data_IF_232814032584
#
_entry.id   IF_232814032584
#
_cell.length_a   1.000
_cell.length_b   1.000
_cell.length_c   1.000
_cell.angle_alpha   90.00
_cell.angle_beta   90.00
_cell.angle_gamma   90.00
#
_symmetry.space_group_name_H-M   'P 1'
#
loop_
_entity.id
_entity.type
_entity.pdbx_description
1 polymer ?
#
# COMPACT_ATOMS: atom_id res chain seq x y z
N UNK A 1 -28.95 -17.57 28.17
CA UNK A 1 -29.16 -17.39 26.47
C UNK A 1 -27.77 -18.49 26.35
N UNK A 2 -27.57 -18.93 25.68
CA UNK A 2 -26.57 -19.92 25.19
C UNK A 2 -26.07 -19.65 24.00
N UNK A 3 -24.58 -19.05 24.32
CA UNK A 3 -24.19 -18.24 23.01
C UNK A 3 -23.59 -19.46 22.19
N UNK A 4 -24.30 -19.68 20.60
CA UNK A 4 -24.37 -20.30 20.01
C UNK A 4 -22.57 -20.26 19.58
N UNK A 5 -21.83 -21.23 19.75
CA UNK A 5 -20.48 -21.28 18.87
C UNK A 5 -20.56 -20.89 17.73
N UNK A 6 -19.49 -19.92 17.78
CA UNK A 6 -19.10 -19.24 16.44
C UNK A 6 -19.08 -20.69 15.02
N UNK A 7 -19.34 -20.53 14.35
CA UNK A 7 -19.51 -21.01 13.41
C UNK A 7 -17.50 -21.84 13.30
N UNK A 8 -17.12 -22.76 12.55
CA UNK A 8 -15.62 -22.91 12.81
C UNK A 8 -15.31 -22.52 11.58
N UNK A 9 -14.66 -21.37 11.47
CA UNK A 9 -13.99 -21.05 10.03
C UNK A 9 -13.88 -21.67 9.11
N UNK A 10 -14.26 -21.99 7.61
CA UNK A 10 -13.42 -22.76 6.65
C UNK A 10 -11.87 -22.42 7.01
N UNK A 11 -11.30 -23.83 6.72
CA UNK A 11 -9.49 -23.47 6.43
C UNK A 11 -9.45 -23.44 4.95
N UNK A 12 -8.38 -21.78 4.76
CA UNK A 12 -9.02 -21.40 3.35
C UNK A 12 -7.18 -21.79 3.03
N UNK A 13 -6.75 -21.98 1.60
CA UNK A 13 -5.57 -22.02 1.41
C UNK A 13 -5.61 -20.34 0.35
N UNK A 14 -4.46 -19.79 1.02
CA UNK A 14 -4.08 -18.10 0.67
C UNK A 14 -3.57 -18.41 0.22
N UNK A 15 -3.14 -17.77 -1.19
CA UNK A 15 -1.50 -17.15 -2.15
C UNK A 15 -1.83 -15.59 -1.73
N UNK A 16 -0.72 -15.15 -0.60
CA UNK A 16 -0.67 -13.98 -0.42
C UNK A 16 0.30 -13.57 -1.34
N UNK A 17 0.15 -12.15 -2.15
CA UNK A 17 1.22 -11.22 -3.17
C UNK A 17 1.34 -10.10 -2.57
N UNK A 18 2.88 -10.34 -2.52
CA UNK A 18 3.35 -8.76 -2.03
C UNK A 18 4.40 -8.57 -2.26
N UNK A 19 5.06 -7.05 -3.35
CA UNK A 19 5.90 -7.21 -3.23
C UNK A 19 6.77 -6.43 -2.34
N UNK A 20 7.68 -7.16 -1.44
CA UNK A 20 8.36 -6.33 -0.20
C UNK A 20 9.31 -5.51 -1.09
N UNK A 21 9.37 -4.85 -0.21
CA UNK A 21 10.91 -3.64 -0.30
C UNK A 21 12.10 -4.40 0.14
N UNK A 22 13.19 -4.42 -0.92
CA UNK A 22 14.56 -5.49 -0.39
C UNK A 22 15.22 -4.63 0.59
N UNK A 23 14.57 -3.62 0.91
CA UNK A 23 15.62 -2.54 2.25
C UNK A 23 15.15 -2.92 3.53
N UNK A 24 13.28 -3.59 3.19
CA UNK A 24 12.92 -4.35 4.51
C UNK A 24 13.45 -5.15 5.09
N UNK A 25 15.27 -5.07 5.22
CA UNK A 25 16.12 -6.11 5.85
C UNK A 25 15.48 -6.27 7.45
N UNK A 26 14.71 -6.55 7.92
CA UNK A 26 14.33 -6.90 9.58
C UNK A 26 13.14 -7.01 9.90
N UNK A 27 12.00 -6.53 9.42
CA UNK A 27 10.43 -6.37 10.13
C UNK A 27 9.95 -7.21 8.65
N UNK A 28 9.12 -8.42 8.82
CA UNK A 28 8.87 -9.34 7.67
C UNK A 28 7.50 -8.79 7.47
N UNK A 29 6.78 -9.11 6.42
CA UNK A 29 5.68 -8.56 5.90
C UNK A 29 4.34 -9.78 6.27
N UNK A 30 5.16 -10.15 7.71
CA UNK A 30 3.99 -11.17 8.21
C UNK A 30 2.92 -11.07 9.19
N UNK A 31 2.59 -9.31 9.14
CA UNK A 31 1.56 -8.84 9.92
C UNK A 31 0.31 -9.80 9.40
N UNK A 32 0.31 -9.01 8.36
CA UNK A 32 -1.12 -9.84 7.85
C UNK A 32 -0.79 -11.83 7.52
N UNK A 33 -0.07 -12.20 6.56
CA UNK A 33 0.11 -13.64 6.72
C UNK A 33 -0.20 -14.59 8.15
N UNK A 34 0.76 -13.88 9.40
CA UNK A 34 0.52 -14.44 10.85
C UNK A 34 -0.82 -14.22 11.35
N UNK A 35 -1.56 -12.82 10.83
CA UNK A 35 -2.25 -13.08 11.13
C UNK A 35 -3.23 -13.80 10.70
N UNK A 36 -3.61 -14.17 9.45
CA UNK A 36 -4.38 -15.25 8.54
C UNK A 36 -3.80 -16.46 9.02
N UNK A 37 -2.67 -16.86 9.58
CA UNK A 37 -2.42 -18.08 9.92
C UNK A 37 -3.04 -18.20 11.30
N UNK A 38 -2.90 -17.26 11.92
CA UNK A 38 -3.36 -17.30 13.74
C UNK A 38 -4.84 -17.55 13.69
N UNK A 39 -5.78 -17.16 12.45
CA UNK A 39 -7.12 -17.18 12.16
C UNK A 39 -7.13 -18.71 11.64
N UNK A 40 -5.69 -19.52 11.22
CA UNK A 40 -6.59 -20.64 10.90
C UNK A 40 -6.56 -21.13 9.66
N UNK A 41 -5.69 -20.42 8.87
CA UNK A 41 -6.05 -20.13 7.35
C UNK A 41 -4.62 -20.97 6.92
N UNK A 42 -3.84 -21.64 5.71
CA UNK A 42 -2.59 -22.05 5.29
C UNK A 42 -2.28 -20.42 4.74
N UNK A 43 -1.16 -20.17 4.44
CA UNK A 43 -0.84 -18.58 3.67
C UNK A 43 0.16 -19.15 3.01
N UNK A 44 0.41 -19.32 2.09
CA UNK A 44 1.94 -18.93 0.65
C UNK A 44 1.84 -17.58 0.78
N UNK A 45 3.17 -17.02 0.85
CA UNK A 45 3.42 -15.30 0.74
C UNK A 45 4.58 -15.90 -0.93
N UNK A 46 3.64 -14.72 -2.02
CA UNK A 46 4.93 -14.82 -2.86
C UNK A 46 4.85 -13.51 -3.52
N UNK A 47 5.82 -13.60 -4.67
CA UNK A 47 6.02 -11.86 -5.30
C UNK A 47 5.46 -11.69 -6.79
N UNK A 48 5.44 -12.50 -7.13
CA UNK A 48 4.49 -12.63 -8.68
C UNK A 48 4.54 -14.00 -9.50
N UNK A 49 3.72 -14.75 -10.34
CA UNK A 49 3.99 -15.76 -10.87
C UNK A 49 4.99 -16.11 -11.74
N UNK A 50 4.60 -17.02 -12.70
CA UNK A 50 3.84 -18.24 -12.14
C UNK A 50 3.79 -19.26 -11.39
N UNK A 51 2.03 -19.19 -11.06
CA UNK A 51 1.90 -20.24 -9.56
C UNK A 51 1.13 -21.64 -10.15
N UNK A 52 1.44 -22.47 -9.53
CA UNK A 52 0.36 -23.80 -9.17
C UNK A 52 -0.94 -23.26 -8.33
N UNK A 53 -2.40 -22.92 -8.95
CA UNK A 53 -3.17 -22.42 -8.44
C UNK A 53 -4.12 -22.98 -8.39
N UNK A 54 -4.71 -23.52 -7.35
CA UNK A 54 -6.35 -24.59 -7.70
C UNK A 54 -7.34 -23.42 -7.23
N UNK A 55 -8.53 -24.34 -7.80
CA UNK A 55 -9.67 -23.53 -8.09
C UNK A 55 -10.19 -22.93 -7.12
N UNK A 56 -10.09 -23.70 -5.91
CA UNK A 56 -10.83 -24.06 -4.16
C UNK A 56 -9.59 -22.70 -3.45
N UNK A 57 -8.78 -22.20 -4.18
CA UNK A 57 -7.89 -21.22 -3.59
C UNK A 57 -8.32 -19.94 -3.32
N UNK A 58 -7.88 -19.07 -3.00
CA UNK A 58 -7.75 -17.39 -2.83
C UNK A 58 -6.40 -17.01 -2.93
N UNK A 59 -6.56 -16.38 -4.28
CA UNK A 59 -5.40 -15.16 -4.42
C UNK A 59 -5.34 -13.91 -4.23
N UNK A 60 -4.87 -13.32 -2.99
CA UNK A 60 -5.12 -12.08 -2.06
C UNK A 60 -4.14 -11.17 -3.14
N UNK A 61 -4.13 -10.36 -3.66
CA UNK A 61 -2.67 -9.13 -4.31
C UNK A 61 -3.05 -8.05 -3.29
N UNK A 62 -1.42 -7.65 -3.02
CA UNK A 62 -1.72 -6.40 -1.75
C UNK A 62 -0.80 -5.59 -2.48
N UNK A 63 -1.57 -4.22 -2.60
CA UNK A 63 -0.72 -2.98 -3.28
C UNK A 63 -0.98 -3.13 -4.60
N UNK A 64 0.15 -2.49 -5.19
CA UNK A 64 -0.03 -1.98 -6.80
C UNK A 64 0.13 -3.55 -7.98
N UNK A 65 -0.57 -3.34 -8.92
CA UNK A 65 -1.25 -4.64 -9.93
C UNK A 65 0.28 -4.50 -10.51
N UNK A 66 0.72 -3.06 -11.07
CA UNK A 66 1.83 -3.24 -12.15
C UNK A 66 2.76 -4.12 -11.07
N UNK A 67 3.31 -4.65 -10.43
CA UNK A 67 4.28 -5.43 -9.83
C UNK A 67 3.90 -7.13 -10.21
N UNK A 68 2.78 -7.25 -10.75
CA UNK A 68 2.29 -8.78 -10.61
C UNK A 68 2.06 -9.07 -12.61
N UNK A 69 3.08 -8.70 -12.97
CA UNK A 69 2.60 -9.09 -14.39
C UNK A 69 2.61 -10.65 -14.89
N UNK A 70 3.22 -11.61 -14.36
CA UNK A 70 3.37 -12.73 -14.42
C UNK A 70 1.86 -13.24 -13.51
N UNK A 71 1.82 -12.98 -12.92
CA UNK A 71 0.32 -13.11 -12.46
C UNK A 71 -0.85 -12.54 -12.70
N UNK A 72 -0.73 -11.28 -13.60
CA UNK A 72 -1.72 -11.24 -14.37
C UNK A 72 -1.82 -12.03 -15.62
N UNK A 73 -0.90 -11.99 -16.13
CA UNK A 73 -0.94 -13.26 -17.87
C UNK A 73 -1.45 -14.47 -17.19
N UNK A 74 -1.13 -15.01 -16.18
CA UNK A 74 -1.33 -16.44 -15.86
C UNK A 74 -2.85 -16.47 -15.73
N UNK A 75 -3.36 -15.31 -14.49
CA UNK A 75 -4.84 -15.31 -14.43
C UNK A 75 -5.76 -15.06 -15.24
N UNK A 76 -5.31 -14.27 -16.34
CA UNK A 76 -5.91 -13.86 -17.83
C UNK A 76 -6.19 -14.90 -18.97
N UNK A 77 -5.17 -16.47 -18.33
CA UNK A 77 -5.41 -17.27 -19.18
C UNK A 77 -6.01 -18.16 -18.65
N UNK A 78 -6.49 -18.04 -17.66
CA UNK A 78 -7.55 -19.52 -16.83
C UNK A 78 -8.88 -19.08 -17.25
N UNK A 79 -9.48 -19.93 -17.40
CA UNK A 79 -10.94 -19.79 -17.49
C UNK A 79 -11.39 -19.13 -16.25
N UNK A 80 -12.67 -18.20 -16.38
CA UNK A 80 -13.08 -17.35 -15.14
C UNK A 80 -13.86 -18.62 -13.94
N UNK A 81 -14.43 -19.45 -15.10
CA UNK A 81 -14.80 -20.77 -14.37
C UNK A 81 -14.08 -21.77 -13.21
N UNK A 82 -12.97 -21.84 -13.42
CA UNK A 82 -11.67 -22.24 -12.86
C UNK A 82 -10.96 -21.57 -12.05
N UNK A 83 -10.86 -20.21 -12.33
CA UNK A 83 -9.55 -19.14 -11.85
C UNK A 83 -10.32 -19.64 -10.21
N UNK A 84 -9.50 -19.31 -9.28
CA UNK A 84 -9.40 -18.86 -7.50
C UNK A 84 -10.10 -17.80 -7.37
N UNK A 85 -10.54 -17.59 -5.98
CA UNK A 85 -10.86 -16.03 -5.90
C UNK A 85 -9.79 -15.04 -5.72
N UNK A 86 -10.05 -14.13 -6.43
CA UNK A 86 -8.78 -13.03 -6.68
C UNK A 86 -9.38 -12.19 -5.84
N UNK A 87 -8.54 -11.75 -4.99
CA UNK A 87 -8.94 -10.32 -4.22
C UNK A 87 -8.09 -9.49 -4.57
N UNK A 88 -8.68 -8.04 -4.49
CA UNK A 88 -7.08 -7.23 -4.87
C UNK A 88 -7.55 -5.93 -3.51
N UNK A 89 -6.43 -5.94 -2.76
CA UNK A 89 -6.32 -4.66 -1.68
C UNK A 89 -5.34 -3.66 -2.18
N UNK A 90 -6.05 -2.49 -3.00
CA UNK A 90 -5.54 -1.33 -3.35
C UNK A 90 -4.94 -0.50 -2.46
N UNK A 91 -3.05 -0.57 -2.48
CA UNK A 91 -2.98 0.48 -1.05
C UNK A 91 -2.11 1.34 -2.07
N UNK A 92 -2.09 1.70 -2.73
CA UNK A 92 -1.14 2.57 -3.98
C UNK A 92 -2.09 4.28 -3.67
N UNK A 93 -1.72 5.16 -4.40
CA UNK A 93 -2.17 6.32 -4.17
C UNK A 93 -2.61 5.90 -5.60
N UNK A 94 -4.20 6.71 -6.12
CA UNK A 94 -4.65 7.00 -7.49
C UNK A 94 -4.94 8.57 -7.08
N UNK A 95 -4.99 9.15 -8.23
CA UNK A 95 -5.81 10.41 -8.34
C UNK A 95 -6.91 11.17 -7.26
N UNK A 96 -7.08 12.08 -6.64
CA UNK A 96 -7.79 12.50 -5.73
C UNK A 96 -9.23 12.25 -6.47
N UNK A 97 -10.40 12.29 -5.45
CA UNK A 97 -12.32 12.03 -6.09
C UNK A 97 -12.18 13.78 -6.31
N UNK A 98 -12.69 13.93 -7.30
CA UNK A 98 -13.55 15.14 -7.85
C UNK A 98 -14.19 16.37 -6.69
N UNK A 99 -15.07 15.53 -5.76
CA UNK A 99 -15.11 16.15 -4.63
C UNK A 99 -14.24 16.46 -4.03
N UNK A 100 -12.42 16.39 -3.69
CA UNK A 100 -11.88 16.90 -2.86
C UNK A 100 -11.57 18.22 -3.57
N UNK A 101 -11.86 19.14 -4.76
CA UNK A 101 -11.63 19.98 -5.23
C UNK A 101 -10.12 20.37 -6.09
N UNK A 102 -9.27 19.23 -5.78
CA UNK A 102 -7.91 18.97 -6.13
C UNK A 102 -7.72 18.46 -7.73
N UNK A 103 -6.74 19.29 -8.35
CA UNK A 103 -6.92 18.81 -9.57
C UNK A 103 -5.65 17.64 -9.25
N UNK A 104 -5.78 17.01 -11.06
CA UNK A 104 -4.66 15.80 -10.93
C UNK A 104 -3.67 16.02 -10.77
N UNK A 105 -2.88 15.35 -10.05
CA UNK A 105 -1.21 15.67 -9.66
C UNK A 105 -0.63 15.62 -11.54
N UNK A 106 0.13 16.91 -11.69
CA UNK A 106 1.03 16.80 -12.82
C UNK A 106 2.76 15.73 -12.72
N UNK A 107 2.23 14.98 -13.59
CA UNK A 107 3.47 14.07 -13.50
C UNK A 107 4.51 15.19 -13.61
N UNK A 108 5.63 14.99 -13.04
CA UNK A 108 7.54 15.40 -13.35
C UNK A 108 7.59 14.57 -14.67
N UNK A 109 9.18 15.15 -15.42
CA UNK A 109 9.07 14.53 -16.40
C UNK A 109 10.11 12.98 -16.16
N UNK A 110 10.35 12.52 -15.46
CA UNK A 110 10.83 11.52 -14.78
C UNK A 110 10.10 10.56 -14.64
N UNK A 111 9.08 11.03 -14.02
CA UNK A 111 7.66 10.18 -13.73
C UNK A 111 6.89 9.75 -15.01
N UNK A 112 6.93 10.67 -16.00
CA UNK A 112 6.48 10.49 -17.57
C UNK A 112 7.31 9.64 -18.05
N UNK A 113 8.89 9.35 -17.66
CA UNK A 113 9.42 9.00 -18.60
C UNK A 113 9.12 7.21 -18.37
N UNK A 114 9.23 7.45 -16.93
CA UNK A 114 8.45 6.06 -16.06
C UNK A 114 7.57 5.14 -16.77
N UNK A 115 6.41 6.29 -16.71
CA UNK A 115 4.89 6.03 -17.51
C UNK A 115 5.64 5.74 -19.12
N UNK A 116 5.76 6.49 -19.76
CA UNK A 116 6.24 5.91 -21.58
C UNK A 116 6.62 4.34 -21.31
N UNK A 117 8.09 4.50 -20.82
CA UNK A 117 8.84 3.32 -20.56
C UNK A 117 8.28 1.72 -20.05
N UNK A 118 6.81 2.20 -19.17
CA UNK A 118 6.10 1.43 -18.93
C UNK A 118 6.79 0.28 -17.86
N UNK A 119 7.73 1.07 -17.03
CA UNK A 119 8.81 0.44 -15.98
C UNK A 119 7.58 -0.25 -14.80
N UNK A 120 7.88 -0.86 -14.46
CA UNK A 120 7.12 -2.03 -13.38
C UNK A 120 7.46 -1.15 -11.90
N UNK A 121 8.94 -0.22 -11.54
CA UNK A 121 8.98 0.60 -10.98
C UNK A 121 7.60 2.07 -10.57
N UNK A 122 7.08 2.14 -11.89
CA UNK A 122 6.35 3.39 -11.50
C UNK A 122 5.39 3.01 -10.95
N UNK A 123 5.13 4.09 -10.17
CA UNK A 123 4.15 3.75 -8.49
C UNK A 123 3.74 5.71 -8.77
N UNK A 124 3.54 5.78 -9.49
CA UNK A 124 2.41 6.85 -10.05
C UNK A 124 1.16 7.36 -10.02
N UNK A 125 0.16 7.88 -10.13
CA UNK A 125 -1.39 7.71 -10.15
C UNK A 125 -2.15 7.43 -10.97
N UNK A 126 -1.53 7.59 -12.16
CA UNK A 126 -1.66 7.82 -13.63
C UNK A 126 -1.60 6.39 -13.76
N UNK A 127 0.09 5.01 -13.98
CA UNK A 127 0.06 4.25 -14.08
C UNK A 127 -0.75 3.48 -13.09
N UNK A 128 -0.77 3.90 -11.48
CA UNK A 128 -1.51 2.67 -10.68
C UNK A 128 -2.69 2.64 -10.98
N UNK A 129 -3.44 3.56 -11.64
CA UNK A 129 -5.04 4.08 -12.04
C UNK A 129 -5.67 2.90 -13.11
N UNK A 130 -3.83 3.14 -14.73
CA UNK A 130 -4.75 2.81 -15.23
C UNK A 130 -4.12 0.82 -15.51
N UNK A 131 -3.05 0.46 -14.80
CA UNK A 131 -2.56 -0.75 -14.25
C UNK A 131 -4.30 -1.48 -14.03
N UNK A 132 -4.80 -0.89 -12.81
CA UNK A 132 -5.95 -1.39 -11.67
C UNK A 132 -7.15 -1.44 -13.15
N UNK A 133 -7.37 -0.38 -13.66
CA UNK A 133 -8.72 -0.31 -14.67
C UNK A 133 -8.48 -1.59 -15.82
N UNK A 134 -7.25 -1.94 -16.36
CA UNK A 134 -6.71 -2.95 -16.62
C UNK A 134 -6.91 -4.22 -16.53
N UNK A 135 -6.71 -4.52 -14.93
CA UNK A 135 -7.06 -5.76 -14.60
C UNK A 135 -8.72 -5.68 -14.14
N UNK A 136 -9.52 -4.93 -14.07
CA UNK A 136 -10.84 -4.52 -13.68
C UNK A 136 -11.74 -4.90 -15.16
N UNK A 137 -11.24 -4.29 -15.86
CA UNK A 137 -11.92 -4.65 -17.56
C UNK A 137 -11.54 -5.99 -18.07
N UNK A 138 -10.72 -6.61 -17.26
CA UNK A 138 -10.28 -8.24 -17.66
C UNK A 138 -10.79 -9.10 -16.89
N UNK A 139 -11.71 -8.55 -15.77
CA UNK A 139 -12.83 -9.63 -14.64
C UNK A 139 -11.87 -10.16 -13.52
N UNK A 140 -10.43 -9.44 -13.35
CA UNK A 140 -9.68 -10.07 -12.73
C UNK A 140 -10.22 -10.04 -11.32
N UNK A 141 -10.05 -8.80 -10.22
CA UNK A 141 -10.51 -9.13 -9.08
C UNK A 141 -11.87 -9.63 -9.14
N UNK A 142 -12.37 -10.26 -8.58
CA UNK A 142 -13.85 -11.07 -8.06
C UNK A 142 -14.03 -9.72 -6.83
N UNK A 143 -12.98 -9.71 -6.07
CA UNK A 143 -13.04 -8.46 -4.81
C UNK A 143 -12.15 -7.26 -5.00
N UNK A 144 -12.73 -5.97 -4.78
CA UNK A 144 -11.65 -5.07 -5.05
C UNK A 144 -11.63 -3.97 -3.59
N UNK A 145 -10.68 -3.95 -3.01
CA UNK A 145 -10.69 -3.13 -1.57
C UNK A 145 -9.66 -2.01 -2.13
N UNK A 146 -10.40 -0.81 -1.65
CA UNK A 146 -9.76 0.18 -1.16
C UNK A 146 -9.84 0.98 -0.04
N UNK A 147 -7.82 1.32 0.42
CA UNK A 147 -7.34 1.43 1.80
C UNK A 147 -8.11 2.67 2.27
N UNK A 148 -8.41 3.49 1.66
CA UNK A 148 -8.92 4.58 1.78
C UNK A 148 -10.45 5.67 1.10
N UNK A 149 -11.30 6.40 1.76
CA UNK A 149 -12.84 6.70 1.51
C UNK A 149 -12.81 7.15 0.30
N UNK A 150 -11.01 8.04 0.15
CA UNK A 150 -11.39 9.13 -1.51
C UNK A 150 -10.91 8.12 -2.26
N UNK A 151 -9.97 6.90 -2.34
CA UNK A 151 -9.67 6.00 -3.16
C UNK A 151 -10.88 5.37 -3.73
N UNK A 152 -11.79 4.84 -2.82
CA UNK A 152 -13.40 4.33 -3.10
C UNK A 152 -13.88 5.40 -3.94
N UNK A 153 -14.26 6.35 -3.40
CA UNK A 153 -14.64 7.87 -4.26
C UNK A 153 -14.61 7.67 -5.30
N UNK A 154 -12.88 7.85 -5.84
CA UNK A 154 -12.31 8.33 -7.11
C UNK A 154 -12.23 7.16 -7.87
N UNK A 155 -12.84 5.78 -7.64
CA UNK A 155 -13.07 4.65 -8.18
C UNK A 155 -14.31 4.87 -8.20
N UNK A 156 -15.23 4.89 -7.64
CA UNK A 156 -16.84 5.33 -8.00
C UNK A 156 -17.35 5.68 -9.26
N UNK A 157 -16.65 7.15 -8.95
CA UNK A 157 -16.25 8.71 -10.60
C UNK A 157 -16.14 8.11 -11.32
N UNK A 158 -15.45 6.62 -11.30
CA UNK A 158 -14.63 5.55 -13.20
C UNK A 158 -15.31 4.98 -13.32
N UNK A 159 -16.43 4.75 -12.43
CA UNK A 159 -17.34 3.68 -12.47
C UNK A 159 -16.62 2.16 -12.06
N UNK A 160 -15.92 2.53 -11.28
CA UNK A 160 -15.10 1.06 -10.56
C UNK A 160 -15.90 0.40 -9.22
N UNK A 161 -16.39 -0.39 -9.17
CA UNK A 161 -16.97 -0.89 -7.56
C UNK A 161 -15.99 -1.38 -6.50
N UNK A 162 -16.25 -0.95 -6.02
CA UNK A 162 -14.78 -1.11 -4.32
C UNK A 162 -15.55 -1.50 -3.35
N UNK A 163 -15.05 -1.74 -2.25
CA UNK A 163 -15.07 -1.72 -0.75
C UNK A 163 -14.10 -0.80 -0.41
N UNK A 164 -14.14 -0.55 0.75
CA UNK A 164 -13.58 0.22 1.91
C UNK A 164 -13.12 -0.52 2.70
N UNK A 165 -11.81 -1.08 3.11
CA UNK A 165 -11.19 -1.85 4.18
C UNK A 165 -10.31 -0.90 4.87
N UNK A 166 -9.70 -0.19 5.84
CA UNK A 166 -8.92 0.48 5.83
C UNK A 166 -7.73 -0.07 6.87
N UNK A 167 -6.57 0.33 6.56
CA UNK A 167 -5.43 -0.46 6.90
C UNK A 167 -5.46 -0.52 8.31
N UNK A 168 -5.29 -1.19 9.38
CA UNK A 168 -5.21 -1.73 10.42
C UNK A 168 -4.18 -1.11 11.30
N UNK A 169 -4.11 -1.04 12.33
CA UNK A 169 -2.30 -1.04 13.53
C UNK A 169 -2.35 -2.92 13.72
N UNK A 170 -1.05 -2.87 13.54
CA UNK A 170 -0.29 -4.18 14.29
C UNK A 170 0.38 -3.63 15.22
N UNK A 171 0.39 -4.19 16.63
CA UNK A 171 1.19 -3.81 17.66
C UNK A 171 2.90 -3.71 17.61
N UNK A 172 3.12 -4.70 16.62
CA UNK A 172 4.44 -5.20 16.08
C UNK A 172 5.19 -3.93 15.61
N UNK A 173 4.18 -2.90 14.78
CA UNK A 173 4.02 -1.56 13.95
C UNK A 173 5.35 -0.76 14.47
N UNK A 174 4.99 -0.64 15.96
CA UNK A 174 5.66 0.43 16.95
C UNK A 174 5.35 -0.05 18.79
N UNK A 175 6.35 0.40 19.26
CA UNK A 175 6.13 0.24 20.74
C UNK A 175 6.51 2.00 21.38
N UNK A 176 5.99 2.22 22.53
CA UNK A 176 6.48 3.21 23.66
C UNK A 176 7.33 2.76 24.18
N UNK A 177 8.60 3.71 24.10
CA UNK A 177 10.04 3.50 24.33
C UNK A 177 10.64 4.18 25.89
N UNK A 178 9.50 5.20 25.74
CA UNK A 178 9.48 6.27 27.10
C UNK A 178 10.56 6.69 27.19
N UNK A 179 10.85 7.36 25.93
CA UNK A 179 12.31 7.96 25.90
C UNK A 179 11.73 9.82 25.29
N UNK A 180 13.00 10.38 25.80
CA UNK A 180 12.92 11.98 25.90
C UNK A 180 12.97 12.42 24.88
N UNK A 181 11.58 13.56 24.65
CA UNK A 181 11.18 13.46 23.07
C UNK A 181 11.85 14.69 23.18
N UNK A 182 13.10 14.90 22.16
CA UNK A 182 14.06 15.85 21.68
C UNK A 182 13.88 16.32 20.16
N UNK A 183 13.25 15.91 19.33
CA UNK A 183 12.61 16.26 18.22
C UNK A 183 11.69 17.02 18.06
N UNK A 184 11.74 18.12 17.95
CA UNK A 184 10.45 19.18 17.59
C UNK A 184 9.33 18.29 16.29
N UNK A 185 10.10 18.56 15.85
CA UNK A 185 9.10 18.48 14.29
C UNK A 185 9.78 17.25 13.99
N UNK A 186 9.59 16.16 13.33
CA UNK A 186 10.08 15.15 12.34
C UNK A 186 9.30 15.07 11.19
N UNK A 187 10.03 14.95 9.88
CA UNK A 187 9.58 14.67 8.33
C UNK A 187 9.98 13.46 8.39
N UNK A 188 9.61 12.04 8.56
CA UNK A 188 9.99 10.89 8.01
C UNK A 188 9.61 10.47 6.34
N UNK A 189 10.61 10.79 5.43
CA UNK A 189 10.22 10.78 3.84
C UNK A 189 10.97 11.03 3.01
N UNK A 190 11.26 10.26 1.97
CA UNK A 190 12.28 10.56 0.37
C UNK A 190 11.80 12.28 0.28
N UNK A 191 13.45 12.60 0.58
CA UNK A 191 13.73 14.47 0.13
C UNK A 191 14.05 14.37 -1.61
N UNK A 192 13.63 13.61 -2.61
CA UNK A 192 13.37 13.35 -3.67
C UNK A 192 12.67 14.23 -4.01
N UNK A 193 11.67 14.63 -3.64
CA UNK A 193 10.17 15.42 -4.28
C UNK A 193 9.81 16.53 -3.89
N UNK A 194 10.39 17.24 -4.98
CA UNK A 194 10.41 18.97 -5.01
C UNK A 194 9.59 19.66 -4.22
N UNK A 195 8.45 19.08 -4.41
CA UNK A 195 7.17 20.00 -3.80
C UNK A 195 7.20 19.59 -1.61
N UNK A 196 8.06 18.23 -1.33
CA UNK A 196 7.87 18.31 0.26
C UNK A 196 9.04 19.42 0.65
N UNK A 197 10.55 19.61 -0.03
CA UNK A 197 11.48 20.30 0.32
C UNK A 197 10.93 21.68 0.31
N UNK A 198 9.90 22.15 -1.01
CA UNK A 198 9.77 23.48 -0.93
C UNK A 198 9.18 23.64 0.24
N UNK A 199 7.81 22.95 1.14
CA UNK A 199 7.26 23.06 2.16
C UNK A 199 8.07 23.12 3.26
N UNK A 200 9.13 21.85 3.60
CA UNK A 200 10.25 21.76 4.45
C UNK A 200 10.78 23.13 4.38
N UNK A 201 11.62 23.62 3.62
CA UNK A 201 12.08 24.77 3.39
C UNK A 201 11.16 26.45 3.50
N UNK A 202 10.00 26.36 3.47
CA UNK A 202 9.05 27.40 3.94
C UNK A 202 8.78 27.15 4.87
N UNK A 203 8.87 26.36 5.74
CA UNK A 203 8.56 25.53 7.78
C UNK A 203 9.90 26.57 7.93
N UNK A 204 11.07 25.49 7.38
CA UNK A 204 12.26 26.43 8.06
C UNK A 204 12.50 27.73 8.00
N UNK A 205 12.17 28.35 7.37
CA UNK A 205 11.70 29.93 7.24
C UNK A 205 11.39 30.49 7.91
N UNK A 206 10.18 29.75 8.58
CA UNK A 206 9.23 30.42 9.55
C UNK A 206 9.22 30.25 10.94
N UNK A 207 10.75 29.68 10.78
CA UNK A 207 11.66 29.55 12.21
C UNK A 207 11.49 27.89 13.13
N UNK A 208 10.38 26.71 12.27
CA UNK A 208 9.96 25.62 12.36
C UNK A 208 11.28 24.96 12.25
N UNK A 209 11.80 24.37 13.24
CA UNK A 209 13.36 23.32 13.45
C UNK A 209 12.68 22.01 13.07
N UNK A 210 13.27 21.54 11.75
CA UNK A 210 12.51 20.03 11.64
C UNK A 210 13.98 19.54 11.28
N UNK A 211 13.80 18.14 11.54
CA UNK A 211 14.92 16.73 11.39
C UNK A 211 13.63 16.05 10.66
N UNK A 212 14.51 16.52 9.07
CA UNK A 212 14.08 15.96 7.65
C UNK A 212 14.99 14.62 7.68
N UNK A 213 14.23 13.33 7.85
CA UNK A 213 14.95 12.00 6.85
C UNK A 213 14.35 11.24 6.47
N UNK A 214 14.75 10.59 5.51
CA UNK A 214 14.03 8.99 5.31
C UNK A 214 14.42 8.80 3.63
N UNK A 215 14.60 7.68 3.28
CA UNK A 215 14.86 7.03 1.84
C UNK A 215 14.08 5.88 2.59
N UNK A 216 13.71 5.45 0.95
CA UNK A 216 13.21 4.19 0.88
C UNK A 216 14.99 2.96 1.11
N UNK A 217 15.85 3.27 0.88
CA UNK A 217 17.24 2.89 0.90
C UNK A 217 17.98 2.95 2.45
N UNK A 218 17.71 4.32 3.02
CA UNK A 218 18.13 4.49 4.53
C UNK A 218 17.52 3.56 5.58
N UNK A 219 18.85 2.17 5.90
CA UNK A 219 18.04 1.27 6.84
C UNK A 219 18.11 1.89 8.20
N UNK A 220 18.81 3.39 8.35
CA UNK A 220 18.32 3.85 10.04
C UNK A 220 17.01 4.66 9.85
N UNK A 221 15.59 4.25 8.76
CA UNK A 221 14.79 4.99 8.73
C UNK A 221 13.73 3.59 9.02
N UNK A 222 13.96 2.47 9.08
CA UNK A 222 13.45 1.48 9.57
C UNK A 222 13.87 0.72 10.80
N UNK A 223 12.48 -0.58 11.21
CA UNK A 223 12.66 -1.55 12.34
C UNK A 223 12.89 -0.63 13.91
N UNK A 224 14.01 -1.03 14.69
CA UNK A 224 13.90 -0.23 15.77
C UNK A 224 14.70 0.77 15.80
N UNK A 225 15.35 1.26 15.08
CA UNK A 225 16.23 2.65 14.56
C UNK A 225 14.70 3.53 14.12
N UNK A 226 14.00 3.33 13.55
CA UNK A 226 12.29 3.94 13.55
C UNK A 226 11.58 4.28 15.05
N UNK A 227 11.96 3.17 15.09
CA UNK A 227 10.45 3.27 16.38
C UNK A 227 11.57 4.44 17.71
N UNK A 228 12.46 3.94 17.52
CA UNK A 228 13.71 4.97 18.40
C UNK A 228 13.06 6.64 18.34
N UNK A 229 13.61 6.67 16.49
CA UNK A 229 13.53 8.41 15.60
C UNK A 229 11.90 8.39 16.34
N UNK A 230 11.30 7.80 16.16
CA UNK A 230 9.68 8.18 16.52
C UNK A 230 9.21 8.78 18.34
N UNK A 231 9.95 7.63 19.20
CA UNK A 231 9.33 8.57 20.19
C UNK A 231 9.92 9.09 20.76
N UNK A 232 11.37 9.89 19.97
CA UNK A 232 11.86 10.91 20.46
C UNK A 232 11.33 12.17 20.08
N UNK A 233 10.35 11.80 18.85
CA UNK A 233 9.74 13.18 18.67
C UNK A 233 8.53 13.60 18.97
N UNK A 234 8.68 14.98 19.15
CA UNK A 234 7.45 15.34 19.61
C UNK A 234 5.97 16.06 18.52
N UNK A 235 6.43 16.34 17.62
CA UNK A 235 5.28 16.16 16.33
C UNK A 235 5.99 15.70 14.88
N UNK A 236 5.39 14.29 14.31
CA UNK A 236 5.43 13.70 13.09
C UNK A 236 4.42 14.70 12.14
N UNK A 237 5.61 15.45 11.27
CA UNK A 237 5.05 15.91 10.14
C UNK A 237 4.64 15.16 9.07
N UNK A 238 3.42 14.68 8.57
CA UNK A 238 3.39 14.36 7.15
C UNK A 238 3.35 15.15 6.46
N UNK A 239 4.00 15.19 4.68
CA UNK A 239 4.05 15.64 3.78
C UNK A 239 3.58 14.50 2.79
N UNK A 240 2.15 14.80 2.35
CA UNK A 240 2.20 13.43 0.87
C UNK A 240 3.12 14.03 -0.16
N UNK A 241 3.51 12.68 -1.56
CA UNK A 241 3.86 13.44 -2.51
C UNK A 241 2.99 14.09 -3.55
N UNK A 242 1.28 13.78 -3.42
CA UNK A 242 0.74 14.71 -4.06
C UNK A 242 -0.30 15.41 -2.76
N UNK A 243 -0.83 16.25 -3.32
CA UNK A 243 -2.14 16.41 -2.41
C UNK A 243 -3.26 15.80 -2.73
N UNK A 244 -3.56 16.18 -1.64
CA UNK A 244 -4.90 15.28 -0.88
C UNK A 244 -4.72 13.47 -0.97
N UNK A 245 -3.21 13.90 -0.94
CA UNK A 245 -3.12 11.40 -0.93
C UNK A 245 -2.94 11.38 0.74
N UNK A 246 -3.76 11.09 1.33
CA UNK A 246 -3.78 10.66 2.59
C UNK A 246 -3.42 9.30 2.60
N UNK A 247 -2.75 8.35 3.92
CA UNK A 247 -2.89 7.12 3.88
C UNK A 247 -3.61 6.61 4.45
#
# INVERSE_FOLDING_TARGET
MIASKPPVARKLAITFCYRGFATKFGSPPRAVVSILERAGHQVRQIKDGPLNLAADSVVWIWGNTNWYAGLFAQLTAINQAQRPLVILWHTEPLPPPSAAGLPWPRLNWWETAKFILRRSEATDVYTNYLVLRRWVRNRLPDILVAATLGRKDFLSEQGIESDWVPLGYEPSCGQDLNLTRDIDVLFLGAQDVPRRNRLLERLGKNGIRIHAVGSYANQGCWGRDRTELLNRTKILLNLSRTPGEFP
#
